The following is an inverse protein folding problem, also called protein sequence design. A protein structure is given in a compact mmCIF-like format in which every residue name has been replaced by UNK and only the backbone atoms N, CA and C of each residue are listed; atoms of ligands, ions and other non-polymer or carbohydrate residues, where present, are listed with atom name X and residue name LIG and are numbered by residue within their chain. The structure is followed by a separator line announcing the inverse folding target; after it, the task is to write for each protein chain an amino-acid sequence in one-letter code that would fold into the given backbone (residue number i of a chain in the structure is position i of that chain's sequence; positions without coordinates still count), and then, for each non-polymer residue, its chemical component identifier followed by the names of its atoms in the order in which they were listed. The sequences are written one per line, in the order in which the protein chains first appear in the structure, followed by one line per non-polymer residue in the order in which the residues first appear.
data_IF_850363716373
#
_entry.id   IF_850363716373
#
_cell.length_a   1.000
_cell.length_b   1.000
_cell.length_c   1.000
_cell.angle_alpha   90.00
_cell.angle_beta   90.00
_cell.angle_gamma   90.00
#
_symmetry.space_group_name_H-M   'P 1'
#
loop_
_entity.id
_entity.type
_entity.pdbx_description
1 polymer ?
#
# COMPACT_ATOMS: atom_id res chain seq x y z
N UNK A 1 -22.90 -25.97 47.95
CA UNK A 1 -23.36 -24.85 47.04
C UNK A 1 -22.16 -24.21 46.62
N UNK A 2 -21.49 -24.66 45.57
CA UNK A 2 -20.17 -24.51 44.62
C UNK A 2 -20.61 -23.32 43.88
N UNK A 3 -20.58 -21.98 43.81
CA UNK A 3 -21.02 -21.27 42.66
C UNK A 3 -19.58 -21.47 42.05
N UNK A 4 -19.71 -21.83 40.48
CA UNK A 4 -18.90 -21.93 39.32
C UNK A 4 -18.82 -20.41 39.13
N UNK A 5 -18.12 -19.84 39.10
CA UNK A 5 -17.71 -18.60 39.03
C UNK A 5 -17.55 -18.83 37.46
N UNK A 6 -17.98 -18.85 35.98
CA UNK A 6 -18.03 -18.40 34.89
C UNK A 6 -17.26 -16.92 34.59
N UNK A 7 -15.79 -17.14 34.71
CA UNK A 7 -15.00 -16.14 33.70
C UNK A 7 -15.36 -16.29 32.43
N UNK A 8 -15.85 -14.85 32.29
CA UNK A 8 -17.04 -14.59 31.10
C UNK A 8 -15.05 -14.67 30.32
N UNK A 9 -14.67 -15.48 29.36
CA UNK A 9 -13.59 -14.82 28.95
C UNK A 9 -13.61 -13.86 27.86
N UNK A 10 -12.83 -12.12 28.53
CA UNK A 10 -12.94 -11.27 27.83
C UNK A 10 -12.30 -11.65 26.50
N UNK A 11 -12.98 -11.56 25.40
CA UNK A 11 -12.53 -11.32 23.76
C UNK A 11 -11.40 -10.46 24.07
N UNK A 12 -10.11 -11.09 23.68
CA UNK A 12 -9.09 -10.54 23.74
C UNK A 12 -9.13 -9.76 22.07
N UNK A 13 -9.32 -7.99 22.41
CA UNK A 13 -9.27 -7.30 20.99
C UNK A 13 -7.97 -6.94 20.71
N UNK A 14 -7.76 -7.77 19.74
CA UNK A 14 -6.39 -7.52 19.13
C UNK A 14 -6.81 -5.74 18.06
N UNK A 15 -5.57 -5.42 17.45
CA UNK A 15 -5.55 -3.91 17.31
C UNK A 15 -4.40 -3.39 16.17
N UNK A 16 -4.72 -2.78 15.50
CA UNK A 16 -3.97 -2.78 14.72
C UNK A 16 -3.66 -0.82 14.03
N UNK A 17 -2.81 0.00 14.13
CA UNK A 17 -2.90 1.04 13.66
C UNK A 17 -1.97 1.36 12.31
N UNK A 18 -2.49 2.18 11.51
CA UNK A 18 -2.22 2.33 10.33
C UNK A 18 -1.94 3.97 10.02
N UNK A 19 -0.60 4.05 10.02
CA UNK A 19 -0.13 5.46 9.39
C UNK A 19 -0.24 6.34 8.59
N UNK A 20 -1.18 7.00 8.63
CA UNK A 20 -1.64 7.74 7.26
C UNK A 20 -1.01 9.37 6.89
N UNK A 21 0.33 9.37 7.03
CA UNK A 21 0.60 10.29 7.09
C UNK A 21 1.72 10.70 5.55
N UNK A 22 1.33 11.87 5.16
CA UNK A 22 1.94 12.56 3.83
C UNK A 22 0.75 12.95 2.47
N UNK A 23 1.32 13.73 1.71
CA UNK A 23 0.41 14.29 0.70
C UNK A 23 0.53 12.74 -0.25
N UNK A 24 1.51 12.23 -0.62
CA UNK A 24 1.74 11.23 -1.72
C UNK A 24 2.02 12.16 -2.76
N UNK A 25 2.40 13.50 -2.88
CA UNK A 25 3.27 14.11 -3.83
C UNK A 25 3.98 13.59 -4.81
N UNK A 26 4.95 12.79 -4.43
CA UNK A 26 5.66 11.83 -5.45
C UNK A 26 4.70 11.11 -6.70
N UNK A 27 3.92 10.41 -6.01
CA UNK A 27 3.02 9.35 -6.95
C UNK A 27 1.55 10.20 -7.93
N UNK A 28 1.69 11.78 -7.53
CA UNK A 28 1.24 12.68 -8.41
C UNK A 28 1.30 12.43 -10.23
N UNK A 29 0.18 12.55 -10.70
CA UNK A 29 -0.97 13.23 -10.66
C UNK A 29 -2.31 11.92 -10.02
N UNK A 30 -1.79 11.22 -9.18
CA UNK A 30 -3.20 10.15 -8.58
C UNK A 30 -3.21 10.41 -7.76
N UNK A 31 -2.41 10.92 -6.75
CA UNK A 31 -3.15 11.46 -5.59
C UNK A 31 -3.33 12.45 -5.45
N UNK A 32 -3.18 13.25 -6.50
CA UNK A 32 -4.14 15.22 -6.52
C UNK A 32 -6.16 14.49 -6.46
N UNK A 33 -6.55 13.40 -7.18
CA UNK A 33 -7.49 13.02 -7.27
C UNK A 33 -8.01 12.26 -5.93
N UNK A 34 -7.00 11.31 -5.15
CA UNK A 34 -7.59 10.42 -3.95
C UNK A 34 -6.41 10.73 -3.29
N UNK A 35 -6.55 10.64 -2.00
CA UNK A 35 -5.61 10.22 -0.68
C UNK A 35 -4.64 9.24 -1.48
N UNK A 36 -3.31 9.04 -1.29
CA UNK A 36 -2.79 7.84 -1.38
C UNK A 36 -2.71 6.58 -1.12
N UNK A 37 -3.23 6.27 0.47
CA UNK A 37 -4.13 4.77 0.77
C UNK A 37 -5.16 4.43 -0.02
N UNK A 38 -6.25 5.38 -0.26
CA UNK A 38 -7.07 4.90 -1.34
C UNK A 38 -6.44 4.00 -2.83
N UNK A 39 -5.44 4.77 -3.70
CA UNK A 39 -5.13 4.49 -4.76
C UNK A 39 -5.35 3.24 -4.97
N UNK A 40 -5.76 3.04 -5.79
CA UNK A 40 -6.64 1.54 -6.08
C UNK A 40 -5.23 0.78 -6.61
N UNK A 41 -4.48 -0.11 -6.22
CA UNK A 41 -3.53 -1.35 -6.05
C UNK A 41 -4.06 -2.46 -6.34
N UNK A 42 -4.13 -3.38 -7.75
CA UNK A 42 -5.03 -4.27 -8.26
C UNK A 42 -5.77 -4.61 -7.49
N UNK A 43 -6.96 -3.47 -8.57
CA UNK A 43 -8.32 -3.34 -8.40
C UNK A 43 -8.96 -3.16 -6.92
N UNK A 44 -8.16 -2.96 -6.08
CA UNK A 44 -9.13 -2.23 -4.81
C UNK A 44 -7.90 -1.34 -3.90
N UNK A 45 -8.60 -0.24 -3.24
CA UNK A 45 -7.33 0.37 -2.14
C UNK A 45 -6.07 -0.45 -1.97
N UNK A 46 -5.45 0.21 -1.92
CA UNK A 46 -3.78 -0.20 -0.88
C UNK A 46 -4.06 -0.13 0.39
N UNK A 47 -4.93 0.15 1.16
CA UNK A 47 -5.06 -0.02 2.39
C UNK A 47 -5.98 -1.00 2.71
N UNK A 48 -7.15 -1.36 1.89
CA UNK A 48 -8.07 -2.69 1.98
C UNK A 48 -7.08 -3.97 2.02
N UNK A 49 -5.80 -4.02 1.18
CA UNK A 49 -5.00 -5.01 1.08
C UNK A 49 -4.23 -5.22 2.71
N UNK A 50 -4.11 -3.97 3.18
CA UNK A 50 -3.37 -4.13 4.59
C UNK A 50 -4.85 -5.01 5.92
N UNK A 51 -6.00 -4.25 5.77
CA UNK A 51 -6.93 -4.71 6.40
C UNK A 51 -6.87 -6.20 6.30
N UNK A 52 -7.66 -6.27 5.48
CA UNK A 52 -7.61 -8.33 4.54
C UNK A 52 -6.94 -9.28 5.36
N UNK A 53 -5.16 -8.40 5.47
CA UNK A 53 -4.10 -9.62 5.85
C UNK A 53 -4.48 -9.17 7.13
N UNK A 54 -4.96 -8.23 8.09
CA UNK A 54 -5.05 -8.04 9.30
C UNK A 54 -5.83 -8.83 9.93
N UNK A 55 -6.91 -8.94 9.50
CA UNK A 55 -8.22 -9.82 10.00
C UNK A 55 -7.77 -11.42 9.95
N UNK A 56 -6.78 -11.91 9.63
CA UNK A 56 -6.31 -13.23 9.22
C UNK A 56 -5.50 -13.50 10.64
N UNK A 57 -5.32 -12.20 11.54
CA UNK A 57 -4.45 -11.97 12.71
C UNK A 57 -5.68 -11.94 13.79
N UNK A 58 -7.09 -11.93 13.64
CA UNK A 58 -8.04 -11.52 14.83
C UNK A 58 -7.76 -10.18 15.14
N UNK A 59 -7.10 -9.05 14.04
CA UNK A 59 -7.53 -8.06 14.24
C UNK A 59 -9.13 -7.78 13.92
N UNK A 60 -9.51 -7.29 15.37
CA UNK A 60 -11.11 -6.44 15.48
C UNK A 60 -11.23 -5.09 15.13
N UNK A 61 -10.04 -4.48 15.67
CA UNK A 61 -10.10 -2.97 15.62
C UNK A 61 -8.99 -2.47 14.50
N UNK A 62 -9.64 -1.29 13.40
CA UNK A 62 -8.11 -0.97 13.26
C UNK A 62 -7.94 0.21 12.89
N UNK A 63 -7.54 1.40 13.78
CA UNK A 63 -7.03 2.93 13.83
C UNK A 63 -6.21 3.16 12.82
N UNK A 64 -7.11 3.77 12.07
CA UNK A 64 -6.64 5.12 10.98
C UNK A 64 -5.92 6.50 11.57
N UNK A 65 -4.35 6.31 11.68
CA UNK A 65 -4.47 7.56 11.91
C UNK A 65 -4.24 8.88 10.90
N UNK A 66 -4.57 9.76 10.98
CA UNK A 66 -4.81 10.51 10.03
C UNK A 66 -4.59 12.55 9.90
N UNK A 67 -4.13 12.68 9.34
CA UNK A 67 -3.72 14.39 9.09
C UNK A 67 -4.82 15.13 7.95
N UNK A 68 -5.09 13.90 7.01
CA UNK A 68 -5.83 15.10 5.93
C UNK A 68 -6.72 14.22 5.50
N UNK A 69 -7.93 14.80 4.93
CA UNK A 69 -9.00 13.72 4.24
C UNK A 69 -9.42 12.97 4.30
N UNK A 70 -9.91 12.66 5.84
CA UNK A 70 -10.66 11.75 6.82
C UNK A 70 -11.64 11.02 6.40
N UNK A 71 -12.63 11.73 6.03
CA UNK A 71 -14.13 11.87 5.63
C UNK A 71 -13.92 11.13 4.85
N UNK A 72 -12.78 11.61 3.67
CA UNK A 72 -13.12 10.89 2.44
C UNK A 72 -12.51 9.35 2.47
N UNK A 73 -12.02 9.31 3.16
CA UNK A 73 -11.38 7.51 3.50
C UNK A 73 -12.57 7.06 4.36
N UNK A 74 -13.01 7.40 5.30
CA UNK A 74 -14.22 7.41 5.79
C UNK A 74 -15.51 6.62 5.06
N UNK A 75 -16.05 7.01 4.01
CA UNK A 75 -16.82 7.43 3.42
C UNK A 75 -16.72 6.03 2.42
N UNK A 76 -15.19 5.94 1.80
CA UNK A 76 -14.97 5.21 0.49
C UNK A 76 -14.52 3.87 1.48
N UNK A 77 -14.16 3.46 2.62
CA UNK A 77 -14.20 2.39 3.24
C UNK A 77 -14.89 1.94 4.32
N UNK A 78 -15.85 2.90 4.77
CA UNK A 78 -16.08 1.80 5.62
C UNK A 78 -17.25 0.76 5.50
N UNK A 79 -17.87 0.62 3.98
CA UNK A 79 -18.51 -0.31 3.95
C UNK A 79 -17.73 -1.65 3.53
N UNK A 80 -16.63 -1.50 3.17
CA UNK A 80 -16.13 -2.33 2.71
C UNK A 80 -15.08 -3.40 4.21
N UNK A 81 -14.88 -2.10 5.10
CA UNK A 81 -13.89 -2.53 6.37
C UNK A 81 -15.17 -3.74 7.23
N UNK A 82 -16.49 -3.12 6.72
CA UNK A 82 -17.59 -3.91 7.74
C UNK A 82 -17.77 -4.85 7.32
N UNK A 83 -17.87 -5.25 6.15
CA UNK A 83 -18.15 -6.67 5.64
C UNK A 83 -17.02 -7.62 5.98
N UNK A 84 -15.87 -7.17 6.68
CA UNK A 84 -14.79 -8.03 6.93
C UNK A 84 -14.46 -8.67 8.41
N UNK A 85 -15.43 -7.60 8.87
CA UNK A 85 -16.00 -7.58 10.77
C UNK A 85 -14.96 -7.03 11.23
N UNK A 86 -14.24 -6.09 10.70
CA UNK A 86 -13.47 -4.94 11.37
C UNK A 86 -13.98 -3.95 11.58
N UNK A 87 -13.85 -3.15 12.70
CA UNK A 87 -14.26 -1.92 13.41
C UNK A 87 -13.49 -0.31 12.86
N UNK A 88 -13.23 0.25 12.49
CA UNK A 88 -12.73 1.44 11.49
C UNK A 88 -12.75 2.70 12.59
N UNK A 89 -11.90 2.99 12.99
CA UNK A 89 -11.71 4.01 14.33
C UNK A 89 -10.85 5.14 13.54
N UNK A 90 -11.40 6.72 13.44
CA UNK A 90 -10.48 7.39 12.45
C UNK A 90 -9.99 8.27 14.11
N UNK A 91 -8.43 8.41 14.12
CA UNK A 91 -7.74 9.60 14.82
C UNK A 91 -7.50 10.45 14.02
N UNK A 92 -7.76 11.56 14.43
CA UNK A 92 -7.50 12.93 13.78
C UNK A 92 -6.43 13.52 14.44
N UNK A 93 -4.96 14.03 13.32
CA UNK A 93 -4.17 14.82 14.12
C UNK A 93 -4.30 15.84 14.39
N UNK A 94 -4.58 17.12 15.52
CA UNK A 94 -5.05 18.34 14.82
C UNK A 94 -3.43 19.10 14.46
N UNK A 95 -2.27 18.41 14.46
CA UNK A 95 -1.06 18.59 13.70
C UNK A 95 -0.51 17.65 13.26
N UNK A 96 0.73 17.54 12.80
CA UNK A 96 1.54 16.57 12.23
C UNK A 96 2.20 15.65 13.31
N UNK A 97 2.17 14.96 14.05
CA UNK A 97 2.71 14.17 14.63
C UNK A 97 3.83 13.17 14.35
N UNK A 98 4.22 12.95 13.60
CA UNK A 98 5.16 12.32 13.20
C UNK A 98 4.80 11.13 12.70
N UNK A 99 5.94 9.93 13.37
CA UNK A 99 5.46 8.54 13.50
C UNK A 99 5.45 7.95 14.25
N UNK A 100 5.43 8.42 15.27
CA UNK A 100 4.96 7.97 16.57
C UNK A 100 4.17 8.57 17.72
N UNK A 101 4.41 9.88 17.62
CA UNK A 101 3.00 10.44 17.97
C UNK A 101 1.86 9.99 17.77
N UNK A 102 1.16 9.89 16.88
CA UNK A 102 -0.26 9.18 16.41
C UNK A 102 -0.40 7.78 17.22
N UNK A 103 0.49 7.38 17.84
CA UNK A 103 0.50 6.18 18.82
C UNK A 103 -0.05 7.09 20.23
N UNK A 104 0.72 7.80 20.76
CA UNK A 104 0.26 8.33 21.70
C UNK A 104 -1.15 9.06 22.12
N UNK A 105 -1.33 9.75 20.50
CA UNK A 105 -2.90 10.47 20.95
C UNK A 105 -4.14 8.99 21.08
N UNK A 106 -3.98 7.59 20.66
CA UNK A 106 -4.68 6.86 21.06
C UNK A 106 -4.05 6.17 22.18
N UNK A 107 -3.20 6.60 22.53
CA UNK A 107 -3.09 6.03 23.95
C UNK A 107 -3.67 5.09 24.74
N UNK A 108 -5.28 5.10 25.27
CA UNK A 108 -5.94 4.91 26.15
C UNK A 108 -6.78 3.82 25.26
N UNK A 109 -6.87 3.89 24.16
CA UNK A 109 -7.32 2.75 23.21
C UNK A 109 -6.28 1.59 23.28
N UNK A 110 -4.82 1.76 23.28
CA UNK A 110 -3.94 0.91 22.90
C UNK A 110 -3.80 -0.02 24.21
N UNK A 111 -3.75 0.91 25.16
CA UNK A 111 -3.63 0.00 26.65
C UNK A 111 -4.51 0.04 27.16
N UNK A 112 -6.26 -0.45 26.32
CA UNK A 112 -7.34 -0.81 27.07
C UNK A 112 -7.21 -2.65 27.32
N UNK A 113 -5.96 -3.00 26.92
CA UNK A 113 -5.98 -4.52 27.25
C UNK A 113 -4.01 -4.92 27.39
N UNK A 114 -3.71 -6.06 27.16
CA UNK A 114 -2.87 -6.07 27.18
C UNK A 114 -1.96 -7.00 26.16
N UNK A 115 -3.16 -7.21 25.14
CA UNK A 115 -2.61 -7.98 23.54
C UNK A 115 -1.86 -6.72 22.89
N UNK A 116 -0.65 -7.16 22.57
CA UNK A 116 0.06 -6.68 21.41
C UNK A 116 -0.47 -5.58 20.52
N UNK A 117 -0.27 -4.46 19.73
CA UNK A 117 -0.86 -3.93 18.53
C UNK A 117 0.19 -4.02 17.58
N UNK A 118 -0.42 -4.25 16.26
CA UNK A 118 0.15 -4.18 15.14
C UNK A 118 -0.16 -2.43 15.02
N UNK A 119 1.69 -1.89 13.74
CA UNK A 119 1.58 -0.54 13.60
C UNK A 119 1.98 -0.75 12.20
N UNK A 120 1.37 0.02 10.91
CA UNK A 120 2.17 -0.11 9.85
C UNK A 120 1.73 1.11 8.92
N UNK A 121 2.62 1.28 8.00
CA UNK A 121 2.97 2.21 7.20
C UNK A 121 2.07 2.23 6.00
N UNK A 122 0.94 3.27 5.63
CA UNK A 122 0.06 3.16 4.72
C UNK A 122 0.45 2.92 3.50
N UNK A 123 1.50 2.80 3.27
CA UNK A 123 1.97 2.60 1.56
C UNK A 123 3.01 1.61 1.15
N UNK A 124 3.02 0.43 1.94
CA UNK A 124 3.30 -0.65 1.91
C UNK A 124 2.77 -1.84 1.04
N UNK A 125 3.28 -2.43 0.10
CA UNK A 125 2.20 -3.83 -0.13
C UNK A 125 3.67 -4.98 -0.12
N UNK A 126 3.00 -6.31 0.52
CA UNK A 126 3.70 -6.76 0.85
C UNK A 126 3.15 -8.16 0.46
N UNK A 127 3.82 -9.30 0.54
CA UNK A 127 3.01 -11.09 1.61
C UNK A 127 3.35 -10.69 2.86
N UNK A 128 1.75 -9.87 3.54
CA UNK A 128 2.42 -9.64 4.93
C UNK A 128 1.95 -11.00 5.83
N UNK A 129 3.63 -11.14 6.75
CA UNK A 129 3.10 -12.15 7.19
C UNK A 129 2.87 -11.79 8.61
N UNK A 130 1.52 -11.64 9.07
CA UNK A 130 0.88 -10.99 10.26
C UNK A 130 1.13 -12.08 11.45
N UNK A 131 0.61 -13.17 11.22
CA UNK A 131 0.70 -13.99 11.83
C UNK A 131 2.27 -15.37 12.61
N UNK A 132 2.78 -15.05 11.55
CA UNK A 132 4.27 -15.62 11.87
C UNK A 132 4.94 -14.00 12.32
N UNK A 133 4.63 -12.90 12.34
CA UNK A 133 4.93 -11.58 13.13
C UNK A 133 4.70 -11.49 14.38
N UNK A 134 3.46 -11.83 14.70
CA UNK A 134 2.12 -12.09 16.18
C UNK A 134 3.24 -13.35 17.01
N UNK A 135 3.84 -14.82 16.02
CA UNK A 135 4.20 -15.68 17.06
C UNK A 135 5.68 -15.27 16.68
N UNK A 136 6.52 -14.77 16.39
CA UNK A 136 7.88 -14.24 16.42
C UNK A 136 8.09 -13.50 18.00
N UNK A 137 6.77 -12.67 17.80
CA UNK A 137 6.82 -11.06 19.27
C UNK A 137 6.72 -11.91 20.30
N UNK A 138 5.54 -12.60 20.19
CA UNK A 138 5.12 -13.40 21.43
C UNK A 138 6.27 -14.15 21.92
N UNK A 139 7.17 -15.11 21.63
CA UNK A 139 8.61 -16.25 21.44
C UNK A 139 9.81 -15.25 22.14
N UNK A 140 9.74 -14.01 21.95
CA UNK A 140 11.39 -13.47 21.91
C UNK A 140 10.23 -12.60 23.84
N UNK A 141 9.24 -11.96 23.62
CA UNK A 141 8.50 -11.58 24.79
C UNK A 141 9.16 -10.31 25.11
N UNK A 142 9.45 -9.38 24.13
CA UNK A 142 10.68 -8.18 24.51
C UNK A 142 9.34 -6.80 23.67
N UNK A 143 9.29 -5.67 24.31
CA UNK A 143 8.84 -4.58 23.87
C UNK A 143 8.27 -4.24 22.31
N UNK A 144 9.14 -4.84 21.45
CA UNK A 144 9.04 -4.54 20.20
C UNK A 144 9.21 -5.72 19.17
N UNK A 145 8.97 -5.64 17.89
CA UNK A 145 9.10 -6.40 16.80
C UNK A 145 9.16 -5.42 15.52
N UNK A 146 10.24 -5.33 14.69
CA UNK A 146 9.87 -4.66 13.44
C UNK A 146 10.39 -5.75 12.12
N UNK A 147 9.59 -5.67 11.04
CA UNK A 147 9.51 -6.67 10.05
C UNK A 147 11.16 -5.73 9.22
N UNK A 148 11.89 -6.69 8.81
CA UNK A 148 12.48 -5.95 7.77
C UNK A 148 12.65 -7.01 6.28
N UNK A 149 13.17 -6.06 5.04
CA UNK A 149 13.38 -6.91 4.21
C UNK A 149 14.68 -6.21 3.36
N UNK A 150 15.37 -7.07 2.60
CA UNK A 150 16.40 -6.96 1.94
C UNK A 150 16.66 -6.39 0.46
N UNK A 151 17.02 -5.01 0.97
CA UNK A 151 17.15 -4.28 -0.70
C UNK A 151 18.33 -3.92 -1.36
N UNK A 152 18.69 -3.34 -2.67
CA UNK A 152 19.66 -2.60 -3.76
C UNK A 152 20.26 -1.74 -2.94
N UNK A 153 19.30 -0.44 -2.51
CA UNK A 153 19.47 0.88 -2.13
C UNK A 153 19.05 1.00 -0.63
N UNK A 154 19.94 0.78 0.39
CA UNK A 154 19.42 0.72 1.31
C UNK A 154 19.25 2.39 2.24
N UNK A 155 20.17 3.37 1.62
CA UNK A 155 20.41 4.40 1.95
C UNK A 155 19.02 5.24 2.38
N UNK A 156 18.03 5.19 1.29
CA UNK A 156 16.71 5.80 1.52
C UNK A 156 15.93 5.38 2.95
N UNK A 157 16.03 4.54 3.47
CA UNK A 157 15.46 3.86 4.51
C UNK A 157 16.33 3.55 6.12
N UNK A 158 15.21 3.13 6.60
CA UNK A 158 16.00 2.90 8.19
C UNK A 158 16.88 1.56 7.75
N UNK A 159 17.91 1.16 8.11
CA UNK A 159 18.83 0.41 7.99
C UNK A 159 19.40 -0.06 9.74
N UNK A 160 18.97 -1.31 9.61
CA UNK A 160 19.12 -2.35 11.03
C UNK A 160 20.02 -2.94 10.79
N UNK A 161 20.75 -3.38 11.96
CA UNK A 161 21.84 -5.08 12.06
C UNK A 161 21.64 -5.81 13.28
N UNK A 162 21.25 -6.71 13.28
CA UNK A 162 20.83 -7.01 14.57
C UNK A 162 21.38 -9.10 14.04
N UNK A 163 21.68 -9.58 15.42
CA UNK A 163 21.76 -10.82 15.86
C UNK A 163 21.22 -12.35 15.23
N UNK A 164 21.64 -13.03 14.94
CA UNK A 164 20.73 -14.35 14.63
C UNK A 164 19.63 -14.69 15.17
N UNK A 165 19.50 -14.50 16.40
CA UNK A 165 18.17 -14.59 17.37
C UNK A 165 16.91 -13.45 16.84
N UNK A 166 17.31 -12.31 15.81
CA UNK A 166 16.45 -11.34 15.51
C UNK A 166 16.92 -10.15 16.30
N UNK A 167 17.86 -10.23 17.70
CA UNK A 167 17.91 -8.76 18.38
C UNK A 167 18.47 -7.75 17.77
N UNK A 168 18.14 -6.41 17.68
CA UNK A 168 18.53 -5.39 17.12
C UNK A 168 19.46 -4.90 17.65
N UNK A 169 20.93 -4.89 16.99
CA UNK A 169 21.92 -4.16 17.70
C UNK A 169 21.84 -2.54 17.26
N UNK A 170 21.67 -2.31 16.43
CA UNK A 170 21.77 -1.05 15.84
C UNK A 170 20.43 -0.60 14.36
N UNK A 171 20.12 0.28 15.23
CA UNK A 171 19.21 1.04 13.95
C UNK A 171 19.59 2.64 13.06
N UNK A 172 19.64 2.44 12.36
CA UNK A 172 19.99 3.91 11.75
C UNK A 172 19.34 4.75 10.67
N UNK A 173 18.35 5.65 10.39
CA UNK A 173 17.29 6.22 9.87
C UNK A 173 18.02 6.65 8.40
N UNK A 174 17.75 6.40 7.39
CA UNK A 174 19.10 6.69 6.44
C UNK A 174 20.11 7.71 6.26
N UNK A 175 20.90 6.65 6.11
CA UNK A 175 22.54 6.41 6.84
C UNK A 175 23.01 7.27 5.34
N UNK A 176 24.38 8.03 5.41
CA UNK A 176 24.83 8.22 4.68
C UNK A 176 25.89 7.70 4.32
N UNK A 177 26.57 6.75 5.16
CA UNK A 177 27.45 5.47 4.78
C UNK A 177 26.68 4.22 4.72
N UNK A 178 27.16 3.12 3.93
CA UNK A 178 26.80 1.89 3.81
C UNK A 178 27.04 1.18 4.98
N UNK A 179 26.26 0.88 5.94
CA UNK A 179 25.67 -0.22 7.18
C UNK A 179 25.62 -1.78 6.80
N UNK A 180 24.33 -2.40 6.13
CA UNK A 180 23.75 -3.13 5.94
C UNK A 180 22.86 -2.95 4.74
N UNK A 181 22.38 -4.16 3.97
CA UNK A 181 21.35 -4.06 3.06
C UNK A 181 19.86 -4.22 3.39
N UNK A 182 19.77 -4.77 4.73
CA UNK A 182 18.67 -4.85 5.65
C UNK A 182 18.08 -3.64 6.00
N UNK A 183 16.67 -3.12 5.83
CA UNK A 183 15.99 -2.26 5.93
C UNK A 183 14.54 -2.27 7.03
N UNK A 184 14.35 -1.59 7.03
CA UNK A 184 13.03 -1.32 8.29
C UNK A 184 11.85 -1.34 7.08
N UNK A 185 10.89 -2.51 6.93
CA UNK A 185 9.58 -2.63 6.04
C UNK A 185 8.64 -1.97 6.09
N UNK A 186 8.79 -1.16 7.42
CA UNK A 186 7.56 -0.52 7.59
C UNK A 186 6.30 -0.99 8.25
N UNK A 187 6.35 -2.60 8.96
CA UNK A 187 5.34 -2.93 9.54
C UNK A 187 5.90 -3.38 11.11
N UNK A 188 5.10 -3.50 11.74
CA UNK A 188 5.73 -3.50 13.47
C UNK A 188 4.82 -4.23 14.46
N UNK A 189 5.43 -4.57 15.53
CA UNK A 189 4.18 -5.13 16.36
C UNK A 189 4.83 -5.05 17.82
N UNK A 190 3.63 -4.00 18.89
CA UNK A 190 4.75 -3.52 20.12
C UNK A 190 3.33 -3.80 20.76
N UNK A 191 4.17 -4.75 21.94
CA UNK A 191 3.56 -4.32 23.84
C UNK A 191 3.06 -2.89 24.16
N UNK A 192 1.78 -2.55 24.59
CA UNK A 192 1.60 -1.73 25.38
C UNK A 192 2.37 -1.06 26.18
N UNK A 193 3.49 -1.07 26.58
CA UNK A 193 4.50 -0.71 27.20
C UNK A 193 5.60 0.34 26.38
N UNK A 194 5.61 0.02 25.13
CA UNK A 194 6.06 0.79 24.18
C UNK A 194 5.81 2.21 24.28
N UNK A 195 4.40 2.65 24.66
CA UNK A 195 3.90 3.61 24.96
C UNK A 195 4.17 4.54 26.00
N UNK A 196 5.16 4.30 26.73
CA UNK A 196 5.92 4.89 28.06
C UNK A 196 7.07 5.27 27.53
N UNK A 197 7.46 4.95 25.95
CA UNK A 197 8.61 5.77 25.42
C UNK A 197 8.24 6.96 24.41
N UNK A 198 6.93 6.95 24.23
CA UNK A 198 6.14 8.19 23.16
C UNK A 198 5.68 9.34 23.98
N UNK A 199 5.63 10.41 24.09
CA UNK A 199 5.25 11.87 24.88
C UNK A 199 4.37 12.35 23.70
N UNK A 200 3.05 12.61 23.59
CA UNK A 200 2.06 13.26 22.29
C UNK A 200 2.86 14.61 22.22
N UNK A 201 3.87 14.62 21.39
CA UNK A 201 4.21 14.93 20.79
C UNK A 201 5.02 15.08 18.93
N UNK A 202 5.28 15.73 18.28
CA UNK A 202 5.74 15.21 16.77
C UNK A 202 7.10 14.54 17.56
N UNK A 203 6.56 13.33 16.83
CA UNK A 203 8.61 12.34 17.24
C UNK A 203 8.37 10.77 16.00
N UNK A 204 9.38 11.09 15.76
CA UNK A 204 9.76 9.67 15.11
C UNK A 204 9.90 8.79 15.47
N UNK A 205 9.31 7.75 14.77
CA UNK A 205 9.53 6.19 15.69
C UNK A 205 11.43 5.89 15.72
N UNK A 206 11.49 6.17 13.95
CA UNK A 206 12.50 5.35 13.33
C UNK A 206 13.85 6.10 13.79
N UNK A 207 13.72 7.92 14.12
CA UNK A 207 14.96 8.34 14.48
C UNK A 207 14.96 8.71 16.20
N UNK A 208 14.00 8.35 17.02
CA UNK A 208 14.15 8.58 18.18
C UNK A 208 13.78 7.34 19.16
N UNK A 209 12.61 6.09 18.84
CA UNK A 209 12.05 5.26 19.77
C UNK A 209 13.06 4.16 19.26
N UNK A 210 13.15 3.84 18.27
CA UNK A 210 13.89 2.56 17.51
C UNK A 210 15.43 2.64 18.00
N UNK A 211 16.06 3.59 17.97
CA UNK A 211 17.21 4.01 18.54
C UNK A 211 17.55 2.97 20.41
N UNK A 212 16.74 3.91 20.83
CA UNK A 212 17.08 3.67 22.16
C UNK A 212 16.11 2.43 22.53
N UNK A 213 15.16 1.89 22.36
CA UNK A 213 14.82 0.18 22.36
C UNK A 213 15.71 -0.40 21.96
N UNK A 214 16.27 -0.33 21.22
CA UNK A 214 17.80 -1.31 20.64
C UNK A 214 18.55 -1.24 21.62
N UNK A 215 19.34 -0.18 21.70
CA UNK A 215 19.90 0.06 23.13
C UNK A 215 19.65 -0.74 24.37
N UNK A 216 18.62 -0.83 24.56
CA UNK A 216 17.89 -1.67 25.74
C UNK A 216 17.59 -2.72 25.39
N UNK A 217 17.70 -3.33 24.61
CA UNK A 217 17.37 -5.02 23.96
C UNK A 217 16.09 -5.18 24.12
N UNK A 218 15.22 -4.08 23.37
CA UNK A 218 13.62 -4.60 23.79
C UNK A 218 13.22 -4.37 22.45
N UNK A 219 14.61 -3.95 21.21
CA UNK A 219 13.73 -4.60 19.86
C UNK A 219 14.27 -5.60 19.00
N UNK A 220 13.11 -6.18 18.39
CA UNK A 220 13.27 -7.19 17.93
C UNK A 220 13.72 -7.13 15.82
N UNK A 221 13.59 -7.46 14.98
CA UNK A 221 13.88 -8.25 13.74
C UNK A 221 13.38 -9.10 13.27
N UNK A 222 11.93 -9.76 12.46
CA UNK A 222 12.12 -10.27 11.50
C UNK A 222 11.98 -10.65 10.40
N UNK A 223 12.85 -10.98 9.55
CA UNK A 223 12.72 -11.29 8.15
C UNK A 223 12.26 -11.54 6.85
N UNK A 224 11.19 -10.38 6.46
CA UNK A 224 10.11 -10.97 5.51
C UNK A 224 10.89 -11.54 4.57
N UNK A 225 10.21 -13.15 4.38
CA UNK A 225 10.05 -14.02 3.46
C UNK A 225 9.16 -13.63 2.17
N UNK A 226 9.91 -13.23 1.13
CA UNK A 226 8.46 -12.97 -0.32
C UNK A 226 9.21 -11.52 -0.57
N UNK A 227 8.11 -10.98 -1.26
CA UNK A 227 8.08 -9.39 -1.96
C UNK A 227 7.85 -8.29 -1.24
N UNK A 228 8.49 -7.38 -1.31
CA UNK A 228 8.14 -6.25 -0.82
C UNK A 228 8.48 -4.95 -1.40
N UNK A 229 7.38 -4.06 -1.74
CA UNK A 229 7.64 -2.73 -2.56
C UNK A 229 6.95 -0.98 -1.83
N UNK A 230 7.56 -0.41 -0.77
CA UNK A 230 7.24 0.89 -1.22
C UNK A 230 6.65 1.70 -1.93
N UNK A 231 5.22 1.67 -2.04
CA UNK A 231 4.87 2.32 -3.05
C UNK A 231 5.09 4.50 -3.02
N UNK A 232 5.79 4.36 -3.36
CA UNK A 232 5.81 5.67 -3.60
C UNK A 232 6.28 6.79 -4.36
N UNK A 233 6.46 5.69 -5.68
CA UNK A 233 6.29 6.91 -7.03
C UNK A 233 5.77 6.04 -8.11
N UNK A 234 5.08 6.13 -9.17
CA UNK A 234 4.54 5.71 -10.25
C UNK A 234 5.95 4.41 -10.80
N UNK A 235 6.74 4.40 -10.64
CA UNK A 235 8.25 3.23 -11.14
C UNK A 235 7.29 2.39 -10.52
N UNK A 236 7.86 2.58 -9.00
CA UNK A 236 7.87 1.52 -7.30
C UNK A 236 6.38 0.80 -7.69
N UNK A 237 5.42 1.84 -7.98
CA UNK A 237 3.62 0.87 -8.29
C UNK A 237 3.56 -0.01 -9.39
N UNK A 238 4.59 0.47 -10.53
CA UNK A 238 4.24 -1.08 -11.28
C UNK A 238 4.88 -2.13 -11.22
N UNK A 239 5.84 -1.42 -10.48
CA UNK A 239 7.16 -2.76 -9.77
C UNK A 239 6.33 -3.81 -8.99
N UNK A 240 5.69 -2.68 -8.16
CA UNK A 240 5.40 -3.84 -6.85
C UNK A 240 3.78 -4.23 -7.36
N UNK A 241 2.96 -4.27 -8.37
CA UNK A 241 1.69 -4.66 -9.30
C UNK A 241 2.52 -5.73 -10.14
N UNK A 242 3.76 -5.59 -10.20
CA UNK A 242 4.32 -7.27 -11.28
C UNK A 242 4.84 -8.04 -10.34
N UNK A 243 5.41 -7.81 -8.90
CA UNK A 243 5.61 -8.40 -7.91
C UNK A 243 4.52 -9.45 -7.27
N UNK A 244 3.39 -8.44 -6.47
CA UNK A 244 2.05 -8.54 -6.51
C UNK A 244 1.46 -9.55 -7.52
N UNK A 245 1.50 -9.78 -8.42
CA UNK A 245 0.74 -10.33 -9.56
C UNK A 245 1.48 -11.74 -9.88
N UNK A 246 2.69 -11.52 -9.59
CA UNK A 246 4.03 -12.97 -9.47
C UNK A 246 3.27 -13.93 -8.40
N UNK A 247 2.93 -12.75 -7.22
CA UNK A 247 2.67 -13.80 -5.59
C UNK A 247 1.07 -14.45 -6.01
N UNK A 248 0.38 -13.53 -6.59
CA UNK A 248 -0.60 -14.18 -6.39
C UNK A 248 -1.18 -15.38 -7.32
N UNK A 249 0.00 -15.27 -8.78
CA UNK A 249 -0.04 -16.69 -9.70
C UNK A 249 0.31 -17.73 -8.17
N UNK A 250 1.24 -17.45 -7.98
CA UNK A 250 1.63 -18.61 -7.05
C UNK A 250 0.97 -18.91 -5.91
N UNK A 251 -0.36 -17.91 -5.13
CA UNK A 251 -0.86 -18.36 -4.06
C UNK A 251 -2.37 -18.96 -4.74
N UNK A 252 -2.89 -18.09 -5.50
CA UNK A 252 -4.51 -18.14 -5.77
C UNK A 252 -4.22 -17.86 -7.77
N UNK A 253 -4.06 -18.49 -8.02
CA UNK A 253 -4.06 -18.37 -9.94
C UNK A 253 -5.15 -18.29 -10.39
N UNK A 254 -6.34 -18.80 -9.94
CA UNK A 254 -8.07 -18.55 -10.01
C UNK A 254 -8.10 -17.04 -10.78
N UNK A 255 -7.19 -16.42 -9.55
CA UNK A 255 -8.09 -14.84 -9.72
C UNK A 255 -7.23 -14.13 -10.59
N UNK A 256 -6.03 -14.43 -11.14
CA UNK A 256 -5.82 -14.17 -12.38
C UNK A 256 -6.07 -14.45 -13.87
N UNK A 257 -6.98 -13.63 -14.83
CA UNK A 257 -7.33 -13.75 -16.21
C UNK A 257 -6.51 -14.84 -16.92
N UNK A 258 -7.27 -15.74 -17.38
CA UNK A 258 -6.96 -16.74 -18.31
C UNK A 258 -8.15 -16.93 -19.50
N UNK A 259 -7.74 -16.09 -21.19
CA UNK A 259 -8.46 -16.25 -21.89
C UNK A 259 -7.56 -15.85 -23.38
N UNK A 260 -8.45 -15.97 -24.04
CA UNK A 260 -7.55 -15.36 -25.43
C UNK A 260 -6.62 -14.38 -25.68
N UNK A 261 -5.78 -14.04 -26.04
CA UNK A 261 -4.88 -12.71 -26.00
C UNK A 261 -4.17 -12.46 -24.75
N UNK A 262 -4.36 -13.51 -23.54
CA UNK A 262 -4.20 -12.95 -22.60
C UNK A 262 -2.12 -13.68 -22.28
N UNK A 263 -1.58 -12.78 -21.69
CA UNK A 263 0.12 -13.42 -21.90
C UNK A 263 0.12 -13.17 -20.59
N UNK A 264 0.99 -13.87 -19.68
CA UNK A 264 1.79 -13.26 -18.48
C UNK A 264 0.34 -13.43 -17.21
N UNK A 265 0.92 -12.29 -16.19
CA UNK A 265 -0.31 -12.22 -15.05
C UNK A 265 -0.58 -10.98 -15.59
N UNK A 266 -2.03 -10.87 -15.18
CA UNK A 266 -3.06 -10.05 -15.83
C UNK A 266 -4.64 -10.77 -14.69
N UNK A 267 -4.98 -9.67 -14.46
CA UNK A 267 -6.04 -8.97 -13.28
C UNK A 267 -7.15 -8.25 -14.38
N UNK A 268 -8.02 -8.80 -14.35
CA UNK A 268 -9.18 -8.25 -15.25
C UNK A 268 -10.49 -8.18 -13.98
N UNK A 269 -11.02 -7.14 -13.66
CA UNK A 269 -12.69 -7.05 -12.85
C UNK A 269 -13.14 -7.78 -13.94
N UNK A 270 -14.19 -8.55 -13.29
CA UNK A 270 -15.37 -9.55 -14.01
C UNK A 270 -16.62 -8.57 -14.69
N UNK A 271 -16.95 -6.82 -14.13
CA UNK A 271 -17.58 -6.05 -15.06
C UNK A 271 -16.66 -5.18 -16.19
N UNK A 272 -15.52 -5.47 -16.51
CA UNK A 272 -14.79 -4.97 -17.31
C UNK A 272 -14.99 -5.67 -18.76
N UNK A 273 -15.35 -4.90 -20.05
CA UNK A 273 -15.82 -5.12 -21.18
C UNK A 273 -14.35 -5.27 -21.92
N UNK A 274 -13.77 -6.75 -22.84
CA UNK A 274 -12.74 -6.58 -23.36
C UNK A 274 -13.45 -6.87 -24.65
N UNK A 275 -12.79 -5.67 -25.99
CA UNK A 275 -12.87 -5.79 -27.20
C UNK A 275 -12.15 -7.10 -27.71
N UNK A 276 -12.48 -7.46 -29.47
CA UNK A 276 -12.20 -8.51 -30.35
C UNK A 276 -10.57 -8.55 -30.11
N UNK A 277 -9.51 -9.43 -30.14
CA UNK A 277 -8.21 -9.03 -30.73
C UNK A 277 -7.19 -8.67 -30.07
N UNK A 278 -7.45 -8.00 -28.58
CA UNK A 278 -6.59 -7.93 -27.71
C UNK A 278 -5.58 -8.62 -27.31
N UNK A 279 -4.33 -7.65 -27.22
CA UNK A 279 -3.07 -8.34 -26.44
C UNK A 279 -2.89 -7.61 -25.01
N UNK A 280 -3.28 -8.49 -23.96
CA UNK A 280 -3.13 -7.90 -22.70
C UNK A 280 -1.71 -9.07 -22.08
N UNK A 281 -1.40 -8.11 -21.28
CA UNK A 281 0.07 -8.78 -20.48
C UNK A 281 1.54 -8.90 -21.06
N UNK A 282 2.38 -8.69 -20.58
CA UNK A 282 2.69 -9.14 -18.78
C UNK A 282 2.32 -8.15 -17.98
N UNK A 283 1.73 -8.30 -16.64
CA UNK A 283 1.65 -7.52 -15.70
C UNK A 283 0.85 -6.53 -15.68
N UNK A 284 -0.87 -6.92 -15.83
CA UNK A 284 -1.68 -5.57 -16.60
C UNK A 284 -2.37 -6.35 -15.31
N UNK A 285 -3.39 -4.78 -14.95
CA UNK A 285 -4.70 -4.61 -14.37
C UNK A 285 -5.67 -4.02 -14.70
N UNK A 286 -6.86 -4.81 -15.03
CA UNK A 286 -7.90 -3.60 -15.01
C UNK A 286 -8.84 -3.58 -14.52
N UNK A 287 -9.51 -2.91 -14.07
CA UNK A 287 -10.38 -2.16 -12.78
C UNK A 287 -11.79 -2.28 -13.67
N UNK A 288 -13.01 -2.27 -12.55
CA UNK A 288 -14.43 -2.03 -12.68
C UNK A 288 -14.63 -0.98 -13.65
N UNK A 289 -15.37 -1.81 -15.02
CA UNK A 289 -16.27 -0.91 -15.59
C UNK A 289 -15.18 -0.32 -16.45
N UNK A 290 -14.21 -0.93 -16.95
CA UNK A 290 -13.28 -0.89 -17.67
C UNK A 290 -13.72 -0.71 -19.12
N UNK A 291 -13.48 -0.18 -20.35
CA UNK A 291 -13.87 -0.82 -21.49
C UNK A 291 -12.86 -0.67 -22.21
N UNK A 292 -12.51 -1.76 -22.97
CA UNK A 292 -11.25 -2.08 -24.31
C UNK A 292 -11.71 -2.05 -25.51
N UNK A 293 -11.57 -1.41 -26.15
CA UNK A 293 -12.31 -1.42 -27.63
C UNK A 293 -11.23 -2.63 -28.61
N UNK A 294 -11.48 -3.28 -29.63
CA UNK A 294 -11.10 -4.07 -30.34
C UNK A 294 -9.21 -3.40 -30.42
N UNK A 295 -8.72 -4.71 -30.70
CA UNK A 295 -7.23 -4.72 -31.07
C UNK A 295 -5.99 -4.47 -30.49
N UNK A 296 -6.45 -3.53 -29.10
CA UNK A 296 -5.88 -3.02 -27.72
C UNK A 296 -4.54 -3.91 -27.83
N UNK A 297 -3.67 -3.12 -27.29
CA UNK A 297 -2.44 -4.03 -26.55
C UNK A 297 -1.51 -3.45 -25.44
N UNK A 298 -1.70 -3.98 -24.25
CA UNK A 298 -1.62 -3.64 -23.11
C UNK A 298 -0.86 -4.15 -22.46
N UNK A 299 0.49 -3.40 -22.16
CA UNK A 299 1.79 -4.29 -21.06
C UNK A 299 2.19 -3.53 -19.98
N UNK A 300 2.27 -4.29 -19.36
CA UNK A 300 3.14 -3.50 -17.89
C UNK A 300 2.46 -1.95 -17.26
N UNK A 301 0.95 -2.38 -17.30
CA UNK A 301 0.11 -1.73 -17.35
C UNK A 301 -1.07 -1.51 -16.14
N UNK A 302 -1.73 -0.68 -15.55
CA UNK A 302 -2.89 -0.99 -14.66
C UNK A 302 -3.97 0.42 -15.43
N UNK A 303 -5.02 0.09 -15.41
CA UNK A 303 -6.37 0.81 -16.30
C UNK A 303 -7.03 0.57 -14.76
N UNK A 304 -7.45 2.02 -14.34
CA UNK A 304 -8.22 2.15 -13.43
C UNK A 304 -9.65 1.98 -13.71
N UNK A 305 -10.77 1.88 -12.77
CA UNK A 305 -12.23 2.05 -13.25
C UNK A 305 -12.57 2.85 -14.27
N UNK A 306 -13.24 2.72 -14.76
CA UNK A 306 -14.37 3.54 -15.94
C UNK A 306 -13.53 4.05 -16.95
N UNK A 307 -12.40 3.67 -16.82
CA UNK A 307 -11.87 4.07 -17.84
C UNK A 307 -12.32 3.42 -19.48
N UNK A 308 -11.81 4.42 -20.54
CA UNK A 308 -12.40 3.81 -22.11
C UNK A 308 -10.90 3.97 -22.97
N UNK A 309 -10.35 2.55 -23.64
CA UNK A 309 -9.50 2.77 -24.17
C UNK A 309 -9.68 2.10 -25.89
N UNK A 310 -9.82 3.44 -26.65
CA UNK A 310 -10.35 3.26 -27.90
C UNK A 310 -9.65 1.76 -28.30
N UNK A 311 -9.94 1.81 -30.22
CA UNK A 311 -9.59 0.56 -30.49
C UNK A 311 -8.23 1.08 -31.30
N UNK A 312 -7.68 -0.29 -31.26
CA UNK A 312 -6.05 -0.11 -31.67
C UNK A 312 -5.15 0.35 -30.82
N UNK A 313 -5.19 1.23 -29.90
CA UNK A 313 -4.61 1.76 -28.88
C UNK A 313 -3.25 0.90 -28.34
N UNK A 314 -2.15 1.33 -28.11
CA UNK A 314 -0.91 0.62 -27.76
C UNK A 314 -0.43 1.28 -26.69
N UNK A 315 -0.49 0.23 -25.38
CA UNK A 315 -0.06 1.01 -23.57
C UNK A 315 1.34 0.15 -22.79
N UNK A 316 2.19 0.61 -22.81
CA UNK A 316 3.23 0.04 -22.16
C UNK A 316 3.78 0.77 -20.89
N UNK A 317 3.67 0.13 -19.75
CA UNK A 317 4.23 1.15 -18.59
C UNK A 317 3.09 2.53 -18.41
N UNK A 318 1.89 2.17 -18.83
CA UNK A 318 1.07 3.49 -18.24
C UNK A 318 -0.05 3.22 -17.20
N UNK A 319 -0.47 4.38 -16.62
CA UNK A 319 -1.58 4.35 -15.57
C UNK A 319 -2.39 5.03 -16.31
N UNK A 320 -3.46 4.67 -16.11
CA UNK A 320 -4.80 5.04 -16.95
C UNK A 320 -6.17 5.58 -15.73
N UNK A 321 -5.97 6.81 -15.10
CA UNK A 321 -6.76 7.00 -13.99
C UNK A 321 -8.43 7.44 -14.67
N UNK A 322 -9.20 7.05 -13.74
CA UNK A 322 -10.61 8.00 -14.00
C UNK A 322 -11.32 7.56 -12.50
N UNK A 323 -11.38 7.94 -11.35
CA UNK A 323 -11.88 7.90 -10.28
C UNK A 323 -13.17 7.92 -10.38
N UNK A 324 -13.66 9.90 -10.76
CA UNK A 324 -14.86 10.63 -10.39
C UNK A 324 -15.25 10.85 -11.94
N UNK A 325 -14.34 10.53 -12.55
CA UNK A 325 -14.80 10.99 -14.20
C UNK A 325 -14.31 10.10 -15.25
N UNK A 326 -14.46 9.68 -16.34
CA UNK A 326 -13.73 9.16 -17.50
C UNK A 326 -12.90 9.51 -17.65
N UNK A 327 -11.92 8.91 -18.03
CA UNK A 327 -10.83 9.45 -18.85
C UNK A 327 -10.64 8.28 -20.15
N UNK A 328 -10.18 8.61 -21.31
CA UNK A 328 -10.22 8.10 -22.54
C UNK A 328 -9.37 8.48 -23.45
N UNK A 329 -8.72 7.28 -23.80
CA UNK A 329 -7.93 7.07 -24.76
C UNK A 329 -8.26 6.85 -25.88
N UNK A 330 -7.53 7.56 -27.02
CA UNK A 330 -7.91 7.72 -28.08
C UNK A 330 -7.79 6.54 -29.48
N UNK A 331 -8.20 6.57 -30.28
CA UNK A 331 -7.61 5.05 -31.41
C UNK A 331 -6.37 5.20 -31.93
N UNK A 332 -5.54 4.38 -31.99
CA UNK A 332 -4.41 4.43 -32.50
C UNK A 332 -3.11 4.93 -31.00
N UNK A 333 -3.49 5.50 -30.58
CA UNK A 333 -2.68 6.13 -29.42
C UNK A 333 -1.85 5.06 -28.92
N UNK A 334 -0.58 5.68 -28.74
CA UNK A 334 0.76 4.54 -28.40
C UNK A 334 1.20 5.67 -26.91
N UNK A 335 1.30 4.84 -25.64
CA UNK A 335 1.64 5.41 -24.68
C UNK A 335 2.92 4.31 -24.12
N UNK A 336 3.82 5.10 -23.62
CA UNK A 336 5.05 3.80 -22.46
C UNK A 336 5.64 5.13 -21.36
N UNK A 337 6.58 4.30 -21.32
CA UNK A 337 7.99 5.58 -20.46
C UNK A 337 7.16 5.36 -19.37
N UNK A 338 6.11 5.20 -18.74
CA UNK A 338 5.38 5.35 -17.05
C UNK A 338 4.63 6.71 -17.31
N UNK A 339 3.91 6.69 -18.62
CA UNK A 339 3.48 7.80 -18.68
C UNK A 339 1.93 7.47 -17.32
N UNK A 340 1.07 8.50 -16.73
CA UNK A 340 0.18 8.46 -16.02
C UNK A 340 -0.54 10.10 -16.17
N UNK A 341 -2.01 9.45 -16.33
CA UNK A 341 -3.11 9.90 -16.76
C UNK A 341 -3.96 10.15 -15.65
N UNK A 342 -4.18 11.15 -15.30
CA UNK A 342 -5.17 11.94 -14.14
C UNK A 342 -6.54 11.27 -14.21
N UNK A 343 -7.28 11.71 -13.89
CA UNK A 343 -8.67 11.42 -14.16
C UNK A 343 -9.07 12.20 -15.02
N UNK A 344 -10.44 12.57 -15.32
CA UNK A 344 -10.62 13.01 -16.83
C UNK A 344 -9.77 13.76 -17.69
N UNK A 345 -8.72 13.08 -18.27
CA UNK A 345 -7.97 13.03 -19.06
C UNK A 345 -8.70 12.47 -20.33
N UNK A 346 -8.79 13.35 -21.47
CA UNK A 346 -8.59 12.65 -23.09
C UNK A 346 -7.78 12.68 -23.69
N UNK A 347 -7.11 12.09 -24.48
CA UNK A 347 -5.85 12.16 -25.46
C UNK A 347 -6.81 11.70 -26.45
N UNK A 348 -6.23 12.73 -27.45
CA UNK A 348 -7.00 12.00 -28.67
C UNK A 348 -6.15 11.12 -29.85
N UNK A 349 -7.13 10.86 -30.70
CA UNK A 349 -6.81 9.85 -31.51
C UNK A 349 -5.30 10.01 -32.07
N UNK A 350 -4.48 8.70 -32.60
CA UNK A 350 -3.32 9.20 -33.15
C UNK A 350 -2.26 9.50 -32.56
N UNK A 351 -2.16 9.82 -31.40
CA UNK A 351 -0.76 10.38 -30.29
C UNK A 351 0.05 9.60 -30.16
N UNK A 352 1.29 9.91 -29.67
CA UNK A 352 2.03 9.37 -28.85
C UNK A 352 2.75 10.04 -27.52
N UNK A 353 2.51 9.44 -26.81
CA UNK A 353 3.01 9.94 -25.22
C UNK A 353 4.06 8.95 -24.83
N UNK A 354 5.21 9.49 -24.46
CA UNK A 354 6.05 8.84 -23.51
C UNK A 354 6.81 9.64 -22.47
N UNK A 355 6.65 9.24 -21.25
CA UNK A 355 6.81 9.11 -19.40
C UNK A 355 5.90 10.82 -19.46
N UNK A 356 4.41 10.97 -19.99
CA UNK A 356 4.09 12.44 -19.61
C UNK A 356 3.46 12.04 -18.67
N UNK A 357 3.29 12.92 -17.77
CA UNK A 357 2.36 13.18 -16.11
C UNK A 357 1.72 14.40 -15.95
N UNK A 358 0.41 13.28 -17.01
CA UNK A 358 -1.27 14.37 -17.11
C UNK A 358 -1.95 14.26 -16.08
N UNK A 359 -1.88 16.26 -15.72
CA UNK A 359 -2.80 16.23 -14.58
C UNK A 359 -4.55 16.29 -14.82
N UNK A 360 -4.94 15.48 -14.09
CA UNK A 360 -6.14 15.88 -13.97
C UNK A 360 -7.25 17.20 -14.93
N UNK A 361 -8.28 16.59 -15.53
CA UNK A 361 -9.56 17.33 -16.32
C UNK A 361 -8.74 18.09 -17.69
N UNK A 362 -7.79 16.78 -18.16
CA UNK A 362 -7.10 17.54 -19.58
C UNK A 362 -7.40 17.22 -20.54
N UNK A 363 -7.18 17.76 -21.91
CA UNK A 363 -7.34 17.17 -23.15
C UNK A 363 -6.07 17.08 -23.89
N UNK A 364 -5.22 16.07 -24.43
CA UNK A 364 -4.50 16.22 -24.95
C UNK A 364 -4.84 15.98 -26.75
N UNK A 365 -4.10 16.83 -27.08
CA UNK A 365 -4.44 17.13 -28.67
C UNK A 365 -3.16 17.36 -29.89
N UNK A 366 -2.28 17.05 -29.12
CA UNK A 366 -0.57 16.86 -29.22
C UNK A 366 0.22 16.26 -29.13
N UNK A 367 0.94 15.26 -29.59
CA UNK A 367 2.37 13.96 -29.10
C UNK A 367 2.85 14.88 -28.54
N UNK A 368 3.52 13.87 -27.13
CA UNK A 368 4.54 14.34 -26.17
C UNK A 368 5.64 13.55 -26.13
N UNK A 369 6.24 13.49 -27.10
CA UNK A 369 7.91 13.01 -27.13
C UNK A 369 8.59 12.50 -26.18
N UNK A 370 8.61 13.37 -25.40
CA UNK A 370 9.36 13.09 -24.07
C UNK A 370 8.94 13.70 -22.72
N UNK A 371 9.56 12.91 -21.50
CA UNK A 371 9.26 12.89 -19.99
C UNK A 371 8.59 14.34 -19.80
N UNK A 372 7.31 14.79 -19.44
CA UNK A 372 6.91 16.26 -18.77
C UNK A 372 6.01 15.93 -18.04
N UNK A 373 5.36 17.18 -17.27
CA UNK A 373 4.81 17.42 -16.36
C UNK A 373 3.50 18.11 -17.51
N UNK A 374 2.63 17.60 -17.70
CA UNK A 374 1.38 18.57 -18.76
C UNK A 374 0.40 18.78 -17.54
N UNK A 375 -0.04 19.81 -17.38
CA UNK A 375 -0.88 21.01 -16.60
C UNK A 375 -1.65 21.58 -17.16
#
# INVERSE_FOLDING_TARGET
LSMTQHKTKKLETMRAVILVGGYGTRLRPLTLSRPKPLVEFANKPMLLHQIEALVSTNVTEVILAVSYRAEEMERDLSEEVKKLGVHLIFSHEPEPLGTAGPLALVHDLLCAGDEPFFVLNSDIICDFPFMQLLEFHKNHGREGTIIVTKVEEPSKYGVVVYEDDGKIESFVEKPQEFISNKINAGMYIFNPSVLKRIELKPTSIEKEIFPHMARDGELYAMELTGFWMDVGQPKDFLKGMSMYLTSLRQKSPEKLYSGPGVVGNVLIDETAKIGKDCRIGPNVTIGPGVILSDGCCIKRSTILKAAVIKEHAWLDGVFVCAYNAKSVVGRWVRMEGTTVLGEDVIVKDELYINGGQVLPHKNISSSVPEPQIIM
#
